data_IF_929742826369
#
_entry.id   IF_929742826369
#
_cell.length_a   1.000
_cell.length_b   1.000
_cell.length_c   1.000
_cell.angle_alpha   90.00
_cell.angle_beta   90.00
_cell.angle_gamma   90.00
#
_symmetry.space_group_name_H-M   'P 1'
#
loop_
_entity.id
_entity.type
_entity.pdbx_description
1 polymer ?
#
# COMPACT_ATOMS: atom_id res chain seq x y z
N UNK A 1 -2.67 -79.51 -20.12
CA UNK A 1 -2.35 -78.36 -19.50
C UNK A 1 -1.99 -77.10 -20.41
N UNK A 2 -3.38 -76.05 -20.13
CA UNK A 2 -3.27 -75.11 -21.55
C UNK A 2 -1.93 -73.91 -21.56
N UNK A 3 -1.15 -74.03 -21.83
CA UNK A 3 -0.42 -72.73 -22.04
C UNK A 3 -1.36 -71.52 -22.75
N UNK A 4 -2.00 -70.36 -22.20
CA UNK A 4 -2.05 -69.01 -22.09
C UNK A 4 -1.35 -68.56 -22.98
N UNK A 5 -1.81 -67.95 -24.03
CA UNK A 5 -1.04 -67.00 -24.89
C UNK A 5 -1.28 -65.43 -23.97
N UNK A 6 -0.25 -64.75 -23.67
CA UNK A 6 -0.41 -63.59 -23.60
C UNK A 6 -0.13 -62.82 -24.64
N UNK A 7 -1.61 -62.37 -24.95
CA UNK A 7 -1.88 -61.00 -26.07
C UNK A 7 -1.05 -60.07 -25.99
N UNK A 8 0.17 -60.44 -26.83
CA UNK A 8 0.93 -59.09 -26.24
C UNK A 8 0.52 -57.71 -27.08
N UNK A 9 -0.47 -56.68 -26.24
CA UNK A 9 -1.12 -55.79 -26.21
C UNK A 9 0.04 -54.88 -27.18
N UNK A 10 0.08 -54.64 -28.62
CA UNK A 10 0.83 -54.10 -29.18
C UNK A 10 0.98 -52.32 -28.52
N UNK A 11 2.25 -52.45 -26.85
CA UNK A 11 2.59 -51.86 -26.17
C UNK A 11 2.55 -49.98 -27.16
N UNK A 12 2.95 -50.14 -28.05
CA UNK A 12 3.13 -48.60 -28.56
C UNK A 12 1.45 -48.06 -29.15
N UNK A 13 0.53 -48.98 -29.21
CA UNK A 13 -1.05 -48.57 -29.56
C UNK A 13 -1.47 -48.32 -27.94
N UNK A 14 -1.14 -48.69 -27.13
CA UNK A 14 -1.52 -48.60 -26.06
C UNK A 14 -0.70 -46.98 -25.71
N UNK A 15 0.04 -46.97 -25.57
CA UNK A 15 1.01 -45.65 -25.36
C UNK A 15 0.58 -44.18 -26.09
N UNK A 16 0.65 -44.51 -27.44
CA UNK A 16 -0.64 -43.25 -28.58
C UNK A 16 -1.67 -43.23 -27.63
N UNK A 17 -2.85 -43.91 -27.17
CA UNK A 17 -3.75 -43.99 -26.96
C UNK A 17 -3.85 -43.49 -25.67
N UNK A 18 -2.72 -43.39 -24.50
CA UNK A 18 -2.61 -42.96 -23.22
C UNK A 18 -2.35 -41.27 -23.32
N UNK A 19 -1.19 -41.18 -24.66
CA UNK A 19 -0.64 -40.09 -24.84
C UNK A 19 -2.03 -38.91 -25.69
N UNK A 20 -2.94 -39.32 -26.49
CA UNK A 20 -3.96 -38.67 -26.46
C UNK A 20 -5.19 -38.29 -25.30
N UNK A 21 -5.45 -39.09 -24.22
CA UNK A 21 -5.74 -38.91 -23.32
C UNK A 21 -5.59 -37.80 -22.42
N UNK A 22 -3.82 -37.59 -22.20
CA UNK A 22 -2.96 -37.12 -21.77
C UNK A 22 -3.18 -35.44 -22.26
N UNK A 23 -2.96 -35.52 -23.66
CA UNK A 23 -3.33 -34.37 -24.13
C UNK A 23 -4.79 -33.75 -24.15
N UNK A 24 -6.04 -34.45 -23.92
CA UNK A 24 -7.35 -33.71 -23.86
C UNK A 24 -7.11 -33.20 -22.16
N UNK A 25 -6.41 -33.30 -21.32
CA UNK A 25 -6.27 -32.64 -20.59
C UNK A 25 -5.56 -31.74 -20.26
N UNK A 26 -4.73 -31.28 -21.08
CA UNK A 26 -3.96 -29.65 -21.39
C UNK A 26 -5.07 -28.61 -22.06
N UNK A 27 -4.85 -27.58 -21.54
CA UNK A 27 -5.57 -26.40 -22.34
C UNK A 27 -4.94 -26.31 -23.30
N UNK A 28 -5.28 -26.10 -24.37
CA UNK A 28 -4.97 -25.71 -26.05
C UNK A 28 -4.52 -24.74 -26.16
N UNK A 29 -4.70 -23.27 -25.54
CA UNK A 29 -4.20 -22.31 -25.82
C UNK A 29 -2.79 -22.19 -24.98
N UNK A 30 -2.82 -22.79 -24.23
CA UNK A 30 -1.05 -22.82 -23.48
C UNK A 30 -0.17 -24.00 -23.89
N UNK A 31 -0.61 -25.14 -24.51
CA UNK A 31 -0.43 -26.16 -24.90
C UNK A 31 0.86 -27.22 -23.63
N UNK A 32 1.51 -27.72 -24.46
CA UNK A 32 2.40 -28.27 -24.11
C UNK A 32 3.91 -28.41 -24.27
N UNK A 33 4.65 -29.44 -23.57
CA UNK A 33 6.36 -29.24 -23.59
C UNK A 33 6.60 -31.01 -23.41
N UNK A 34 7.60 -31.43 -24.42
CA UNK A 34 7.92 -32.43 -24.12
C UNK A 34 9.52 -32.35 -23.87
N UNK A 35 9.63 -33.41 -23.15
CA UNK A 35 11.20 -33.32 -22.40
C UNK A 35 11.56 -35.16 -22.91
N UNK A 36 11.54 -35.25 -24.28
CA UNK A 36 12.22 -36.80 -24.74
C UNK A 36 13.16 -37.54 -24.33
N UNK A 37 13.48 -38.53 -23.64
CA UNK A 37 14.31 -39.68 -22.91
C UNK A 37 14.04 -40.31 -23.66
N UNK A 38 15.07 -41.08 -23.95
CA UNK A 38 15.26 -42.72 -24.90
C UNK A 38 15.81 -43.42 -24.25
N UNK A 39 15.14 -44.98 -24.26
CA UNK A 39 15.16 -46.13 -23.64
C UNK A 39 15.79 -46.81 -24.60
N UNK A 40 17.17 -47.70 -24.39
CA UNK A 40 17.77 -48.81 -25.05
C UNK A 40 17.69 -50.10 -24.04
N UNK A 41 17.26 -51.22 -25.03
CA UNK A 41 17.31 -52.16 -23.92
C UNK A 41 18.72 -53.11 -24.17
N UNK A 42 19.10 -53.61 -23.27
CA UNK A 42 20.25 -54.67 -23.48
C UNK A 42 20.14 -55.91 -23.76
N UNK A 43 20.66 -56.57 -25.15
CA UNK A 43 20.28 -57.78 -25.50
C UNK A 43 21.42 -58.79 -24.75
N UNK A 44 20.48 -59.95 -25.02
CA UNK A 44 21.01 -61.68 -24.10
C UNK A 44 22.62 -61.82 -25.07
N UNK A 45 22.89 -61.04 -26.65
CA UNK A 45 24.19 -60.55 -26.96
C UNK A 45 24.79 -60.06 -26.99
N UNK A 46 24.66 -59.24 -25.32
CA UNK A 46 25.27 -57.68 -25.47
C UNK A 46 25.48 -57.10 -26.68
N UNK A 47 24.49 -56.51 -27.28
CA UNK A 47 24.19 -55.37 -28.03
C UNK A 47 22.90 -54.19 -27.25
N UNK A 48 23.00 -53.42 -27.56
CA UNK A 48 21.50 -52.44 -26.75
C UNK A 48 20.27 -52.54 -28.59
N UNK A 49 19.37 -52.69 -28.43
CA UNK A 49 18.27 -52.41 -29.26
C UNK A 49 18.24 -50.95 -29.87
N UNK A 50 17.66 -50.84 -30.85
CA UNK A 50 17.43 -49.48 -31.40
C UNK A 50 17.17 -48.37 -30.36
N UNK A 51 17.29 -46.98 -30.43
CA UNK A 51 16.85 -46.19 -29.32
C UNK A 51 15.47 -46.13 -29.57
N UNK A 52 14.50 -46.51 -28.80
CA UNK A 52 12.75 -46.04 -28.76
C UNK A 52 12.61 -44.96 -27.67
N UNK A 53 11.86 -43.77 -28.21
CA UNK A 53 11.21 -42.25 -27.52
C UNK A 53 10.85 -42.99 -26.17
N UNK A 54 10.97 -42.31 -25.20
CA UNK A 54 10.21 -42.17 -23.65
C UNK A 54 9.92 -40.66 -23.72
N UNK A 55 8.72 -40.44 -23.68
CA UNK A 55 8.54 -38.97 -23.76
C UNK A 55 7.88 -38.75 -22.08
N UNK A 56 7.84 -37.80 -21.66
CA UNK A 56 6.61 -37.14 -20.46
C UNK A 56 6.63 -35.91 -20.62
N UNK A 57 4.93 -36.08 -21.53
CA UNK A 57 4.13 -34.71 -21.90
C UNK A 57 4.27 -34.00 -20.25
N UNK A 58 4.19 -32.64 -20.61
CA UNK A 58 3.66 -31.77 -19.30
C UNK A 58 2.88 -30.60 -19.50
N UNK A 59 1.84 -30.64 -19.14
CA UNK A 59 1.04 -29.36 -19.91
C UNK A 59 1.31 -27.84 -19.29
N UNK A 60 1.67 -27.46 -20.11
CA UNK A 60 1.66 -25.83 -19.94
C UNK A 60 0.73 -25.39 -18.78
N UNK A 61 0.92 -24.64 -18.12
CA UNK A 61 0.32 -23.15 -17.08
C UNK A 61 0.71 -22.09 -17.45
N UNK A 62 -0.70 -21.39 -17.87
CA UNK A 62 -0.99 -20.09 -17.58
C UNK A 62 -0.09 -19.57 -16.25
N UNK A 63 0.55 -18.89 -16.14
CA UNK A 63 1.52 -17.57 -14.99
C UNK A 63 0.14 -17.28 -14.75
N UNK A 64 -0.55 -18.20 -13.09
CA UNK A 64 -1.46 -17.49 -12.47
C UNK A 64 -1.71 -15.59 -12.16
N UNK A 65 -2.22 -15.12 -12.30
CA UNK A 65 -2.42 -13.57 -12.49
C UNK A 65 -2.43 -13.37 -11.51
N UNK A 66 -1.29 -12.91 -10.55
CA UNK A 66 -1.41 -12.69 -9.24
C UNK A 66 -2.59 -11.30 -8.90
N UNK A 67 -3.44 -11.31 -8.24
CA UNK A 67 -4.20 -10.09 -8.17
C UNK A 67 -3.66 -9.23 -7.97
N UNK A 68 -3.92 -8.20 -8.45
CA UNK A 68 -3.17 -6.95 -8.16
C UNK A 68 -3.58 -6.06 -6.94
N UNK A 69 -2.10 -6.28 -6.37
CA UNK A 69 -2.56 -5.81 -5.03
C UNK A 69 -1.47 -4.00 -4.78
N UNK A 70 -2.20 -3.57 -3.98
CA UNK A 70 -1.16 -2.59 -3.85
C UNK A 70 -0.47 -1.92 -2.62
N UNK A 71 0.63 -2.22 -2.71
CA UNK A 71 1.61 -2.28 -1.81
C UNK A 71 1.77 -0.45 -1.03
N UNK A 72 2.62 -0.65 0.15
CA UNK A 72 3.11 0.60 0.78
C UNK A 72 3.78 1.61 0.12
N UNK A 73 4.50 0.61 -0.88
CA UNK A 73 5.49 1.77 -1.98
C UNK A 73 5.02 2.46 -2.55
N UNK A 74 3.32 1.62 -3.19
CA UNK A 74 2.93 2.66 -4.39
C UNK A 74 2.05 3.63 -4.01
N UNK A 75 1.56 3.40 -2.62
CA UNK A 75 0.40 4.37 -2.07
C UNK A 75 1.47 5.69 -1.32
N UNK A 76 2.58 5.42 -0.75
CA UNK A 76 3.45 6.11 -0.93
C UNK A 76 3.91 7.30 -2.32
N UNK A 77 3.85 6.83 -3.22
CA UNK A 77 4.21 7.22 -4.79
C UNK A 77 3.21 8.25 -5.24
N UNK A 78 1.42 8.18 -4.50
CA UNK A 78 0.66 9.16 -4.68
C UNK A 78 0.52 9.96 -3.98
N UNK A 79 0.44 10.94 -4.52
CA UNK A 79 0.49 12.65 -4.36
C UNK A 79 -0.88 12.79 -3.30
N UNK A 80 -0.46 12.75 -2.31
CA UNK A 80 -1.55 12.96 -1.47
C UNK A 80 -1.57 14.45 -1.13
N UNK A 81 -2.58 15.33 -1.08
CA UNK A 81 -1.97 16.87 -0.75
C UNK A 81 -2.34 16.97 0.87
N UNK A 82 -1.64 17.28 1.08
CA UNK A 82 -0.97 17.89 2.92
C UNK A 82 -2.05 18.61 3.39
N UNK A 83 -2.90 17.87 4.41
CA UNK A 83 -3.80 19.47 5.45
C UNK A 83 -3.09 20.09 5.46
N UNK A 84 -4.11 21.40 5.36
CA UNK A 84 -3.55 22.50 5.65
C UNK A 84 -3.76 22.55 7.22
N UNK A 85 -3.20 23.97 8.22
CA UNK A 85 -2.75 23.87 9.08
C UNK A 85 -3.45 24.99 9.37
N UNK A 86 -4.64 25.49 10.81
CA UNK A 86 -5.12 26.72 10.87
C UNK A 86 -4.21 26.95 12.46
N UNK A 87 -3.44 28.09 12.51
CA UNK A 87 -2.85 28.74 14.25
C UNK A 87 -3.82 29.89 14.45
N UNK A 88 -3.99 29.45 15.57
CA UNK A 88 -5.51 30.45 16.24
C UNK A 88 -3.85 31.40 17.65
N UNK A 89 -4.06 32.92 17.33
CA UNK A 89 -5.32 33.57 17.14
C UNK A 89 -5.13 34.20 15.79
N UNK A 90 -5.96 34.49 14.73
CA UNK A 90 -6.21 34.79 13.63
C UNK A 90 -5.49 36.22 13.21
N UNK A 91 -5.09 36.78 14.09
CA UNK A 91 -3.74 38.08 14.36
C UNK A 91 -2.00 37.53 14.45
N UNK A 92 -2.30 36.05 13.94
CA UNK A 92 -0.71 35.66 13.89
C UNK A 92 0.48 36.06 15.24
N UNK A 93 -0.48 36.11 16.36
CA UNK A 93 0.40 36.34 17.93
C UNK A 93 -0.51 36.15 18.89
N UNK A 94 0.43 35.89 19.92
CA UNK A 94 -0.44 35.22 20.97
C UNK A 94 0.94 35.23 22.70
N UNK A 95 0.33 36.06 23.43
CA UNK A 95 1.30 36.48 24.87
C UNK A 95 2.24 34.77 25.19
N UNK A 96 3.22 35.00 25.74
CA UNK A 96 4.08 34.05 26.17
C UNK A 96 3.04 33.42 27.69
N UNK A 97 2.85 32.06 27.68
CA UNK A 97 2.12 31.19 28.65
C UNK A 97 0.44 31.70 28.30
N UNK A 98 0.18 31.57 26.94
CA UNK A 98 -1.47 32.21 26.41
C UNK A 98 -1.01 30.69 25.49
N UNK A 99 -2.48 30.01 25.37
CA UNK A 99 -2.46 28.61 24.29
C UNK A 99 -2.55 29.74 22.91
N UNK A 100 -2.03 28.80 22.49
CA UNK A 100 -2.19 28.70 20.99
C UNK A 100 -2.95 28.01 20.36
N UNK A 101 -4.22 27.62 19.47
CA UNK A 101 -5.08 26.73 19.89
C UNK A 101 -4.52 26.57 17.87
N UNK A 102 -4.91 24.97 17.74
CA UNK A 102 -4.30 24.58 16.34
C UNK A 102 -5.33 23.43 15.91
N UNK A 103 -5.43 23.26 14.63
CA UNK A 103 -5.71 22.53 14.31
C UNK A 103 -6.21 22.28 12.97
N UNK A 104 -6.90 21.06 12.00
CA UNK A 104 -6.43 20.69 10.46
C UNK A 104 -7.81 20.45 9.82
N UNK A 105 -7.94 20.45 9.07
CA UNK A 105 -8.39 19.19 8.04
C UNK A 105 -8.46 17.82 8.33
N UNK A 106 -9.29 16.78 8.13
CA UNK A 106 -8.95 15.05 8.40
C UNK A 106 -10.04 14.87 6.91
N UNK A 107 -10.68 15.70 5.88
CA UNK A 107 -11.14 14.70 5.21
C UNK A 107 -10.05 13.77 4.51
N UNK A 108 -10.77 12.68 4.34
CA UNK A 108 -10.45 11.55 3.15
C UNK A 108 -10.10 12.03 1.60
N UNK A 109 -9.12 11.95 1.03
CA UNK A 109 -9.02 11.93 -0.53
C UNK A 109 -9.01 10.83 -1.11
N UNK A 110 -9.81 10.95 -2.05
CA UNK A 110 -10.05 10.04 -3.53
C UNK A 110 -9.25 10.45 -4.69
N UNK A 111 -8.13 8.83 -5.24
CA UNK A 111 -7.53 9.64 -6.41
C UNK A 111 -7.74 8.66 -6.86
N UNK A 112 -8.02 8.35 -8.14
CA UNK A 112 -8.05 7.72 -9.21
C UNK A 112 -6.59 7.66 -10.32
N UNK A 113 -6.19 6.40 -10.48
CA UNK A 113 -4.84 6.63 -10.79
C UNK A 113 -4.65 4.97 -11.50
N UNK A 114 -3.52 4.82 -12.43
CA UNK A 114 -3.09 3.53 -12.98
C UNK A 114 -1.86 3.45 -12.56
N UNK A 115 -2.04 1.68 -11.86
CA UNK A 115 -0.89 1.22 -10.88
C UNK A 115 -0.51 -0.17 -11.85
N UNK A 116 -0.01 -0.31 -12.24
CA UNK A 116 1.17 -1.69 -12.91
C UNK A 116 -0.05 -2.17 -14.27
N UNK A 117 -0.67 -0.79 -14.68
CA UNK A 117 -1.14 -0.99 -15.96
C UNK A 117 -3.08 -0.80 -15.74
N UNK A 118 -3.27 -1.16 -14.41
CA UNK A 118 -4.91 -1.11 -14.38
C UNK A 118 -5.59 0.23 -13.62
N UNK A 119 -6.36 0.32 -14.03
CA UNK A 119 -7.15 1.55 -12.99
C UNK A 119 -7.58 1.24 -11.89
N UNK A 120 -7.12 2.01 -11.12
CA UNK A 120 -7.13 2.13 -9.34
C UNK A 120 -7.57 2.81 -8.61
N UNK A 121 -8.89 3.04 -7.51
CA UNK A 121 -9.26 4.23 -7.31
C UNK A 121 -8.75 4.10 -5.90
N UNK A 122 -7.95 5.20 -5.19
CA UNK A 122 -7.51 4.93 -3.65
C UNK A 122 -8.18 5.90 -3.01
N UNK A 123 -9.02 5.82 -1.61
CA UNK A 123 -9.18 6.43 -0.52
C UNK A 123 -8.24 6.24 0.14
N UNK A 124 -7.53 7.86 0.61
CA UNK A 124 -6.53 8.00 1.31
C UNK A 124 -7.56 9.02 2.74
N UNK A 125 -7.25 8.35 3.72
CA UNK A 125 -7.95 8.77 5.37
C UNK A 125 -6.78 9.61 5.97
N UNK A 126 -6.69 10.57 7.08
CA UNK A 126 -5.88 10.76 7.80
C UNK A 126 -6.49 10.26 9.26
N UNK A 127 -5.12 9.50 10.10
CA UNK A 127 -5.20 8.85 11.07
C UNK A 127 -4.43 9.73 12.00
N UNK A 128 -2.93 10.10 12.18
CA UNK A 128 -2.38 10.80 13.14
C UNK A 128 -2.26 12.06 12.38
N UNK A 129 -1.88 12.61 13.51
CA UNK A 129 -1.43 13.71 13.17
C UNK A 129 0.26 14.57 14.56
N UNK A 130 1.02 14.62 14.20
CA UNK A 130 2.01 14.82 14.73
C UNK A 130 2.57 16.53 14.73
N UNK A 131 1.86 17.44 16.10
CA UNK A 131 2.54 18.35 15.91
C UNK A 131 3.50 19.08 16.24
N UNK A 132 5.33 19.67 15.65
CA UNK A 132 5.96 20.53 16.26
C UNK A 132 5.60 21.10 16.04
N UNK A 133 6.00 22.08 17.52
CA UNK A 133 6.02 23.37 18.06
C UNK A 133 7.04 24.61 17.73
N UNK A 134 8.20 24.07 17.05
CA UNK A 134 9.34 24.93 16.57
C UNK A 134 9.84 25.17 17.68
N UNK A 135 9.81 24.62 19.06
CA UNK A 135 10.46 25.58 20.22
C UNK A 135 11.34 24.50 21.05
N UNK A 136 11.59 23.62 19.98
CA UNK A 136 12.56 22.29 20.59
C UNK A 136 11.72 21.47 22.01
N UNK A 137 10.69 21.70 22.04
CA UNK A 137 9.77 21.25 22.85
C UNK A 137 9.51 19.53 21.84
N UNK A 138 9.18 18.25 22.82
CA UNK A 138 8.75 16.98 22.60
C UNK A 138 7.61 17.38 21.12
N UNK A 139 7.21 16.69 20.48
CA UNK A 139 6.26 17.43 19.60
C UNK A 139 4.87 16.62 20.20
N UNK A 140 3.53 16.86 19.99
CA UNK A 140 2.47 16.49 20.18
C UNK A 140 1.74 15.34 18.82
N UNK A 141 1.61 14.22 19.61
CA UNK A 141 0.90 13.23 18.86
C UNK A 141 -0.43 12.82 19.08
N UNK A 142 -1.47 13.33 18.05
CA UNK A 142 -2.68 12.69 18.36
C UNK A 142 -3.49 12.20 17.34
N UNK A 143 -4.58 11.68 17.72
CA UNK A 143 -5.99 10.98 16.11
C UNK A 143 -7.26 12.17 16.22
N UNK A 144 -7.25 13.48 17.47
CA UNK A 144 -7.57 14.37 16.89
C UNK A 144 -7.36 15.37 16.11
N UNK A 145 -7.75 15.67 14.75
CA UNK A 145 -7.43 17.00 14.25
C UNK A 145 -7.40 18.32 14.82
N UNK A 146 -8.04 18.63 16.19
CA UNK A 146 -7.90 19.92 17.00
C UNK A 146 -9.62 20.12 16.77
N UNK A 147 -9.98 21.17 17.26
CA UNK A 147 -10.75 21.86 17.09
C UNK A 147 -11.14 23.71 17.03
N UNK A 148 -12.02 24.24 16.39
CA UNK A 148 -11.93 25.82 16.68
C UNK A 148 -11.95 26.41 17.55
N UNK A 149 -11.71 27.69 18.51
CA UNK A 149 -12.24 28.12 19.47
C UNK A 149 -13.49 28.07 19.40
N UNK A 150 -14.75 28.21 20.57
CA UNK A 150 -14.25 27.87 22.21
C UNK A 150 -14.16 26.48 22.37
N UNK A 151 -14.22 25.42 21.46
CA UNK A 151 -14.74 24.27 21.84
C UNK A 151 -13.05 23.28 21.30
N UNK A 152 -11.84 24.18 21.69
CA UNK A 152 -10.80 24.09 21.24
C UNK A 152 -10.60 22.28 21.85
N UNK A 153 -9.42 21.13 21.29
CA UNK A 153 -9.14 20.12 21.60
C UNK A 153 -7.39 20.03 21.16
N UNK A 154 -7.06 20.68 20.92
CA UNK A 154 -5.40 20.74 20.36
C UNK A 154 -4.89 22.65 20.29
N UNK A 155 -3.63 22.68 21.47
CA UNK A 155 -3.62 23.74 22.20
C UNK A 155 -2.27 23.85 22.67
N UNK A 156 -1.04 24.43 22.29
CA UNK A 156 -0.12 24.76 22.83
C UNK A 156 0.48 25.81 23.07
N UNK A 157 1.30 25.84 24.49
CA UNK A 157 1.27 27.40 25.18
C UNK A 157 2.95 27.57 25.40
N UNK A 158 3.47 28.56 24.82
CA UNK A 158 4.99 28.97 24.54
C UNK A 158 5.48 29.79 25.85
N UNK A 159 6.55 28.95 26.44
CA UNK A 159 7.38 29.81 27.19
C UNK A 159 7.92 31.00 27.41
N UNK A 160 8.25 30.88 25.96
CA UNK A 160 9.49 32.39 25.58
C UNK A 160 8.98 32.81 24.47
N UNK A 161 9.11 34.50 24.32
CA UNK A 161 8.78 35.13 22.85
C UNK A 161 9.73 34.82 21.91
N UNK A 162 9.11 34.59 20.90
CA UNK A 162 9.85 34.33 19.83
C UNK A 162 8.65 34.53 18.15
N UNK A 163 8.89 34.02 17.16
CA UNK A 163 8.31 33.92 16.00
C UNK A 163 8.62 32.04 16.08
N UNK A 164 7.52 31.50 15.82
CA UNK A 164 7.19 29.86 15.71
C UNK A 164 6.63 29.55 14.69
N UNK A 165 7.55 29.01 14.10
CA UNK A 165 6.38 27.95 12.51
C UNK A 165 6.26 26.17 13.13
N UNK A 166 5.08 26.45 13.26
CA UNK A 166 4.39 24.79 13.65
C UNK A 166 4.47 24.32 12.46
N UNK A 167 4.99 23.29 12.35
CA UNK A 167 4.53 21.69 11.40
C UNK A 167 3.72 20.87 11.62
N UNK A 168 3.15 19.95 10.63
CA UNK A 168 2.50 18.80 11.06
C UNK A 168 2.65 17.96 9.97
N UNK A 169 3.18 16.70 10.64
CA UNK A 169 2.82 15.38 10.15
C UNK A 169 1.48 14.50 10.10
N UNK A 170 0.90 14.76 8.81
CA UNK A 170 -0.06 13.56 9.05
C UNK A 170 -0.17 12.50 8.43
N UNK A 171 -0.64 11.26 9.21
CA UNK A 171 -0.18 9.99 8.81
C UNK A 171 -1.37 9.68 8.04
N UNK A 172 -1.35 9.00 6.55
CA UNK A 172 -2.54 8.42 6.30
C UNK A 172 -2.45 6.44 6.13
N UNK A 173 -3.79 6.42 6.30
CA UNK A 173 -4.03 5.17 5.70
C UNK A 173 -5.19 4.91 4.38
N UNK A 174 -4.80 3.86 4.00
CA UNK A 174 -5.16 3.40 2.72
C UNK A 174 -6.29 2.85 2.31
N UNK A 175 -7.12 2.60 1.38
CA UNK A 175 -8.00 1.68 0.72
C UNK A 175 -7.92 2.18 -0.87
N UNK A 176 -7.94 0.78 -1.74
CA UNK A 176 -8.16 0.63 -2.95
C UNK A 176 -9.15 -0.24 -3.23
N UNK A 177 -9.96 0.77 -4.84
CA UNK A 177 -10.76 -0.29 -5.05
C UNK A 177 -10.24 -0.46 -6.87
N UNK A 178 -10.62 -1.47 -7.36
CA UNK A 178 -10.04 -2.34 -8.79
C UNK A 178 -11.15 -1.86 -9.61
N UNK A 179 -13.09 -1.56 -9.02
CA UNK A 179 -14.16 -2.26 -9.42
C UNK A 179 -14.70 -0.56 -9.11
N UNK A 180 -13.92 0.90 -9.87
CA UNK A 180 -14.31 1.89 -9.21
C UNK A 180 -15.22 2.69 -8.31
N UNK A 181 -14.86 1.89 -6.84
CA UNK A 181 -15.05 1.90 -5.65
C UNK A 181 -16.62 1.59 -5.24
N UNK A 182 -16.47 0.27 -5.95
CA UNK A 182 -17.91 -0.59 -6.02
C UNK A 182 -17.46 -1.45 -4.56
N UNK A 183 -16.17 -1.80 -4.43
CA UNK A 183 -15.94 -2.39 -3.45
C UNK A 183 -13.91 -2.13 -2.90
N UNK A 184 -13.75 -1.86 -1.47
CA UNK A 184 -12.53 -1.45 -1.18
C UNK A 184 -11.79 -2.31 -0.25
N UNK A 185 -10.32 -2.81 -0.70
CA UNK A 185 -9.28 -3.61 -0.30
C UNK A 185 -8.54 -2.05 0.62
N UNK A 186 -8.15 -2.61 1.97
CA UNK A 186 -6.91 -1.87 2.60
C UNK A 186 -5.62 -1.78 1.97
N UNK A 187 -4.72 -1.06 2.05
CA UNK A 187 -3.30 -1.14 1.62
C UNK A 187 -2.71 -1.20 3.09
N UNK A 188 -1.67 -2.43 2.58
CA UNK A 188 -1.27 -2.71 3.92
C UNK A 188 -0.18 -1.41 4.28
N UNK A 189 -0.33 -0.79 5.17
CA UNK A 189 1.28 0.08 5.55
C UNK A 189 0.55 1.76 5.53
N UNK A 190 0.89 2.76 5.82
CA UNK A 190 1.10 4.17 5.70
C UNK A 190 1.87 4.62 4.71
N UNK A 191 0.98 6.38 4.69
CA UNK A 191 1.54 7.41 3.58
C UNK A 191 1.51 8.35 4.74
N UNK A 192 2.50 9.36 4.48
CA UNK A 192 3.05 10.65 5.21
C UNK A 192 2.82 12.08 4.69
N UNK A 193 2.11 13.07 5.22
CA UNK A 193 2.20 14.56 4.37
C UNK A 193 2.40 15.31 5.36
N UNK A 194 3.54 16.51 5.15
CA UNK A 194 4.36 17.22 6.02
C UNK A 194 3.69 18.69 5.39
N UNK A 195 2.94 19.40 6.45
CA UNK A 195 2.11 20.60 6.26
C UNK A 195 3.06 21.87 7.14
N UNK A 196 3.20 23.24 7.15
CA UNK A 196 3.74 24.31 7.74
C UNK A 196 2.56 25.17 7.72
N UNK A 197 2.35 25.33 8.59
CA UNK A 197 1.45 26.78 9.25
C UNK A 197 1.90 28.06 9.41
N UNK A 198 1.28 29.25 8.41
CA UNK A 198 1.86 30.85 9.06
C UNK A 198 2.54 30.78 9.79
N UNK A 199 3.93 31.87 10.14
CA UNK A 199 4.45 31.96 11.75
C UNK A 199 3.59 32.76 12.72
N UNK A 200 4.00 32.01 13.75
CA UNK A 200 3.09 32.59 15.15
C UNK A 200 4.00 33.67 15.68
N UNK A 201 3.65 34.77 16.29
CA UNK A 201 4.55 35.82 16.98
C UNK A 201 4.23 35.37 18.50
N UNK A 202 5.30 34.92 19.19
CA UNK A 202 5.10 34.85 20.88
C UNK A 202 5.55 36.09 21.40
N UNK A 203 4.31 37.00 22.40
CA UNK A 203 5.42 38.21 22.88
C UNK A 203 4.98 38.41 24.73
N UNK A 204 6.02 38.75 25.11
CA UNK A 204 6.13 38.83 26.86
C UNK A 204 5.18 40.29 26.25
N UNK A 205 4.10 40.35 27.38
CA UNK A 205 2.96 41.98 27.57
C UNK A 205 3.76 41.93 28.61
N UNK A 206 4.07 43.32 29.13
CA UNK A 206 4.36 44.27 30.43
C UNK A 206 3.28 45.02 30.70
N UNK A 207 2.55 45.21 32.14
CA UNK A 207 1.78 45.99 32.99
C UNK A 207 2.20 47.00 33.02
N UNK A 208 1.65 48.18 33.08
CA UNK A 208 2.21 49.57 33.61
C UNK A 208 0.33 49.98 34.20
N UNK A 209 1.19 50.55 35.13
CA UNK A 209 0.03 51.06 36.03
C UNK A 209 -0.57 53.04 35.57
N UNK A 210 -1.33 53.43 35.13
CA UNK A 210 -1.69 54.18 34.55
C UNK A 210 -2.60 55.15 35.67
N UNK A 211 -2.45 56.53 36.20
CA UNK A 211 -3.32 57.06 37.07
C UNK A 211 -4.68 57.70 36.26
N UNK A 212 -5.64 56.96 36.51
CA UNK A 212 -7.12 57.61 35.88
C UNK A 212 -7.18 59.25 36.19
N UNK A 213 -7.46 60.37 34.79
CA UNK A 213 -7.44 61.69 35.29
C UNK A 213 -8.67 62.12 35.80
N UNK A 214 -8.41 62.83 36.90
CA UNK A 214 -9.64 63.27 37.57
C UNK A 214 -9.85 64.38 36.84
N UNK A 215 -11.46 64.12 36.48
CA UNK A 215 -12.42 64.88 35.87
C UNK A 215 -12.64 66.32 36.91
#
# INVERSE_FOLDING_TARGET
MPTTIYETANIAAACVGQAGLDLQTCDPDLGFTVNPTVIQTLQADGTYSEPELNSVLVCNRAPGTAPLVVTQADFRTLRLTPSAIVVGPTQGWVPVNMIAVVYTDAQPQVITTTLLGQPVTVRATPHDFVWDWADGSTPTTTTDPGQPWPNHTVAYAYTRAGQYTVTMTTTWTGEYSLDSGATYTPITGTAATISTAPPLTVKELRTHLVEDPIS
#
